data_IF_786828706829
#
_entry.id   IF_786828706829
#
_cell.length_a   1.000
_cell.length_b   1.000
_cell.length_c   1.000
_cell.angle_alpha   90.00
_cell.angle_beta   90.00
_cell.angle_gamma   90.00
#
_symmetry.space_group_name_H-M   'P 1'
#
loop_
_entity.id
_entity.type
_entity.pdbx_description
1 polymer ?
#
# COMPACT_ATOMS: atom_id res chain seq x y z
N UNK A 1 -13.23 13.75 -5.05
CA UNK A 1 -12.53 13.91 -6.48
C UNK A 1 -13.01 15.28 -6.91
N UNK A 2 -12.27 16.11 -7.76
CA UNK A 2 -12.49 17.15 -8.26
C UNK A 2 -12.57 17.56 -9.38
N UNK A 3 -13.05 18.41 -10.05
CA UNK A 3 -12.96 18.79 -11.42
C UNK A 3 -11.76 20.12 -11.96
N UNK A 4 -11.90 19.83 -12.91
CA UNK A 4 -10.61 20.88 -13.92
C UNK A 4 -11.24 20.85 -14.75
N UNK A 5 -11.37 22.30 -15.23
CA UNK A 5 -11.50 22.89 -17.06
C UNK A 5 -10.16 23.42 -17.10
N UNK A 6 -9.81 23.18 -18.70
CA UNK A 6 -8.62 23.84 -19.31
C UNK A 6 -8.98 24.74 -20.06
N UNK A 7 -8.33 26.63 -20.21
CA UNK A 7 -8.76 27.17 -21.43
C UNK A 7 -8.03 26.78 -22.29
N UNK A 8 -8.21 26.73 -23.42
CA UNK A 8 -7.28 26.60 -25.04
C UNK A 8 -7.58 27.39 -25.76
N UNK A 9 -6.93 28.53 -26.30
CA UNK A 9 -7.48 28.89 -27.66
C UNK A 9 -9.13 29.77 -27.10
N UNK A 10 -8.96 30.43 -26.10
CA UNK A 10 -10.57 31.30 -25.72
C UNK A 10 -11.72 29.53 -25.66
N UNK A 11 -11.52 28.48 -25.43
CA UNK A 11 -12.39 27.76 -25.69
C UNK A 11 -11.83 26.95 -24.33
N UNK A 12 -13.27 26.54 -23.33
CA UNK A 12 -13.17 25.95 -22.53
C UNK A 12 -13.30 24.62 -21.95
N UNK A 13 -12.23 23.94 -22.14
CA UNK A 13 -12.09 22.03 -22.30
C UNK A 13 -12.37 21.23 -21.08
N UNK A 14 -12.87 20.69 -20.72
CA UNK A 14 -13.12 19.46 -19.69
C UNK A 14 -14.71 19.58 -19.34
N UNK A 15 -15.50 18.75 -18.48
CA UNK A 15 -14.62 19.12 -17.21
C UNK A 15 -13.63 17.69 -17.18
N UNK A 16 -12.08 17.63 -16.82
CA UNK A 16 -11.34 16.80 -16.13
C UNK A 16 -11.59 16.40 -14.79
N UNK A 17 -11.61 14.81 -14.60
CA UNK A 17 -11.45 14.78 -12.99
C UNK A 17 -9.99 13.97 -12.78
N UNK A 18 -9.92 14.49 -11.34
CA UNK A 18 -8.89 14.29 -10.88
C UNK A 18 -9.05 14.08 -9.35
N UNK A 19 -8.11 13.40 -8.60
CA UNK A 19 -8.04 12.57 -7.00
C UNK A 19 -6.99 13.32 -6.75
N UNK A 20 -6.60 13.94 -5.19
CA UNK A 20 -5.30 14.24 -4.83
C UNK A 20 -5.50 13.70 -3.27
N UNK A 21 -3.67 12.77 -3.33
CA UNK A 21 -3.78 11.77 -2.04
C UNK A 21 -2.62 12.77 -1.64
N UNK A 22 -1.99 12.56 -0.36
CA UNK A 22 -0.87 12.60 0.32
C UNK A 22 0.21 11.48 0.71
N UNK A 23 1.45 11.96 0.22
CA UNK A 23 2.56 10.63 -0.21
C UNK A 23 2.72 10.59 2.11
N UNK A 24 3.78 9.53 1.79
CA UNK A 24 4.20 9.43 3.18
C UNK A 24 4.91 10.62 3.65
N UNK A 25 5.52 11.25 2.85
CA UNK A 25 6.45 12.33 3.13
C UNK A 25 5.83 14.25 3.35
N UNK A 26 4.35 14.23 3.43
CA UNK A 26 3.82 15.28 3.22
C UNK A 26 3.12 15.52 2.18
N UNK A 27 3.85 15.42 1.14
CA UNK A 27 3.33 16.12 -0.50
C UNK A 27 2.42 15.85 -1.34
N UNK A 28 1.64 16.11 -1.27
CA UNK A 28 0.12 15.94 -2.44
C UNK A 28 0.36 15.95 -3.70
N UNK A 29 0.08 14.74 -4.17
CA UNK A 29 0.08 14.22 -5.17
C UNK A 29 -1.21 14.16 -5.99
N UNK A 30 -1.29 14.74 -7.49
CA UNK A 30 -2.60 14.54 -8.11
C UNK A 30 -3.05 13.49 -8.91
N UNK A 31 -3.51 12.41 -9.10
CA UNK A 31 -4.20 11.55 -9.96
C UNK A 31 -4.93 12.35 -11.33
N UNK A 32 -4.95 11.53 -12.63
CA UNK A 32 -5.91 11.98 -13.43
C UNK A 32 -6.64 10.84 -13.67
N UNK A 33 -8.17 10.83 -12.99
CA UNK A 33 -9.06 10.04 -13.20
C UNK A 33 -9.95 9.85 -14.79
N UNK A 34 -9.91 10.51 -16.00
CA UNK A 34 -10.59 10.86 -16.71
C UNK A 34 -11.47 12.09 -16.92
N UNK A 35 -12.38 12.23 -18.41
CA UNK A 35 -13.30 13.09 -18.54
C UNK A 35 -14.53 12.81 -17.94
N UNK A 36 -14.64 11.44 -18.28
CA UNK A 36 -16.35 10.98 -17.67
C UNK A 36 -16.70 10.73 -16.46
N UNK A 37 -17.39 11.45 -16.54
CA UNK A 37 -17.49 11.45 -14.11
C UNK A 37 -18.04 9.75 -14.06
N UNK A 38 -18.67 9.12 -14.64
CA UNK A 38 -19.09 7.59 -14.27
C UNK A 38 -17.75 6.97 -14.56
N UNK A 39 -16.85 7.34 -15.15
CA UNK A 39 -15.59 6.13 -15.43
C UNK A 39 -14.57 6.42 -14.60
N UNK A 40 -14.57 7.96 -13.73
CA UNK A 40 -13.86 8.82 -12.94
C UNK A 40 -13.95 8.31 -11.88
N UNK A 41 -15.47 7.86 -11.50
CA UNK A 41 -16.00 7.46 -10.61
C UNK A 41 -15.74 6.09 -9.74
N UNK A 42 -15.61 5.22 -11.03
CA UNK A 42 -15.35 3.37 -11.36
C UNK A 42 -13.55 3.55 -10.47
N UNK A 43 -12.68 4.49 -11.60
CA UNK A 43 -11.38 4.42 -11.20
C UNK A 43 -11.07 4.96 -9.80
N UNK A 44 -11.84 6.24 -9.03
CA UNK A 44 -11.78 6.26 -7.72
C UNK A 44 -11.72 4.88 -7.09
N UNK A 45 -12.88 4.31 -6.91
CA UNK A 45 -13.56 3.08 -6.41
C UNK A 45 -12.15 2.43 -5.93
N UNK A 46 -11.83 2.11 -7.15
CA UNK A 46 -10.57 1.18 -7.76
C UNK A 46 -9.37 1.80 -6.98
N UNK A 47 -9.03 2.85 -6.77
CA UNK A 47 -8.01 3.45 -6.10
C UNK A 47 -7.96 3.02 -4.76
N UNK A 48 -9.37 3.13 -4.72
CA UNK A 48 -9.52 3.46 -2.64
C UNK A 48 -9.13 1.62 -2.44
N UNK A 49 -9.50 1.27 -2.95
CA UNK A 49 -9.88 -0.55 -2.51
C UNK A 49 -8.39 -1.08 -2.67
N UNK A 50 -7.54 -0.82 -3.47
CA UNK A 50 -5.80 -0.86 -3.81
C UNK A 50 -5.09 -0.63 -2.48
N UNK A 51 -5.67 1.18 -2.29
CA UNK A 51 -5.31 1.28 -1.11
C UNK A 51 -5.57 0.78 0.41
N UNK A 52 -6.10 0.40 0.26
CA UNK A 52 -7.27 -0.32 1.73
C UNK A 52 -6.17 -2.06 1.50
N UNK A 53 -6.23 -2.54 0.63
CA UNK A 53 -5.56 -3.85 0.72
C UNK A 53 -3.82 -3.69 0.87
N UNK A 54 -3.46 -2.42 0.32
CA UNK A 54 -1.74 -2.06 0.61
C UNK A 54 -1.81 -2.36 2.03
N UNK A 55 -2.69 -1.11 2.65
CA UNK A 55 -2.71 -0.40 4.45
C UNK A 55 -2.87 -2.24 4.84
N UNK A 56 -3.70 -3.01 4.58
CA UNK A 56 -3.77 -4.24 5.33
C UNK A 56 -2.45 -4.74 5.22
N UNK A 57 -1.85 -5.20 3.84
CA UNK A 57 -0.64 -6.44 3.67
C UNK A 57 0.41 -5.56 4.30
N UNK A 58 1.03 -3.88 4.59
CA UNK A 58 1.50 -3.62 5.48
C UNK A 58 0.73 -3.46 7.29
N UNK A 59 0.32 -3.70 7.10
CA UNK A 59 -0.17 -3.95 8.96
C UNK A 59 0.32 -5.75 9.36
N UNK A 60 -0.40 -6.37 8.53
CA UNK A 60 0.31 -8.24 8.61
C UNK A 60 1.29 -8.34 8.65
N UNK A 61 2.26 -7.54 7.57
CA UNK A 61 4.15 -7.81 8.00
C UNK A 61 4.58 -7.03 8.69
N UNK A 62 3.68 -6.26 9.40
CA UNK A 62 4.66 -4.83 11.05
C UNK A 62 4.47 -5.59 12.02
N UNK A 63 3.30 -6.74 11.83
CA UNK A 63 2.75 -7.62 13.36
C UNK A 63 4.58 -8.61 13.46
N UNK A 64 4.80 -8.26 14.46
CA UNK A 64 6.14 -9.45 14.58
C UNK A 64 5.32 -10.86 14.95
N UNK A 65 5.33 -11.32 14.01
CA UNK A 65 5.11 -13.33 14.82
C UNK A 65 5.30 -12.93 16.46
N UNK A 66 4.49 -13.27 16.77
CA UNK A 66 4.23 -13.63 18.38
C UNK A 66 4.88 -14.47 18.21
N UNK A 67 6.05 -14.68 18.10
CA UNK A 67 7.23 -16.46 18.33
C UNK A 67 6.71 -16.54 19.85
N UNK A 68 5.91 -17.42 20.22
CA UNK A 68 5.94 -17.83 21.88
C UNK A 68 7.15 -17.90 21.81
N UNK A 69 7.32 -17.88 23.97
CA UNK A 69 8.60 -17.85 24.32
C UNK A 69 8.96 -19.23 24.38
N UNK A 70 8.23 -20.41 24.25
CA UNK A 70 8.18 -21.55 24.16
C UNK A 70 8.60 -22.40 22.74
N UNK A 71 8.38 -21.85 21.64
CA UNK A 71 8.74 -22.04 20.57
C UNK A 71 10.16 -21.34 20.20
N UNK A 72 10.26 -20.41 21.03
CA UNK A 72 11.68 -19.56 20.78
C UNK A 72 12.70 -20.32 21.74
N UNK A 73 12.42 -21.39 22.48
CA UNK A 73 13.38 -22.39 23.58
C UNK A 73 13.60 -23.37 22.75
N UNK A 74 12.36 -24.03 22.65
CA UNK A 74 12.33 -25.13 21.61
C UNK A 74 13.42 -25.19 20.39
N UNK A 75 13.14 -24.18 19.54
CA UNK A 75 14.37 -23.90 18.41
C UNK A 75 15.62 -23.69 18.94
N UNK A 76 15.80 -23.05 20.28
CA UNK A 76 17.55 -23.17 20.87
C UNK A 76 17.59 -24.28 21.11
N UNK A 77 17.10 -24.92 21.71
CA UNK A 77 17.75 -26.40 22.07
C UNK A 77 17.37 -27.31 20.45
N UNK A 78 16.80 -27.13 19.64
CA UNK A 78 17.30 -28.14 18.09
C UNK A 78 18.62 -27.57 17.74
N UNK A 79 18.94 -26.06 18.01
CA UNK A 79 19.90 -25.70 17.33
C UNK A 79 21.61 -26.00 18.47
N UNK A 80 21.17 -26.03 19.48
CA UNK A 80 22.14 -26.79 20.43
C UNK A 80 22.62 -28.33 20.39
N UNK A 81 21.86 -28.96 19.97
CA UNK A 81 21.73 -30.52 19.09
C UNK A 81 22.54 -30.27 18.42
N UNK A 82 21.98 -29.71 17.23
CA UNK A 82 22.57 -29.84 15.94
C UNK A 82 24.13 -29.18 15.88
N UNK A 83 24.27 -28.00 16.51
CA UNK A 83 25.40 -27.82 16.84
C UNK A 83 26.87 -28.25 17.51
N UNK A 84 26.24 -29.43 18.67
CA UNK A 84 26.91 -30.52 19.34
C UNK A 84 27.24 -32.27 18.13
N UNK A 85 26.16 -32.21 17.56
CA UNK A 85 26.20 -33.21 16.37
C UNK A 85 27.86 -32.75 14.98
N UNK A 86 27.29 -31.36 14.84
CA UNK A 86 28.61 -30.71 13.98
C UNK A 86 29.84 -30.84 14.25
N UNK A 87 30.01 -30.86 16.00
CA UNK A 87 31.38 -30.68 16.51
C UNK A 87 32.24 -31.61 16.80
N UNK A 88 31.12 -33.22 16.54
CA UNK A 88 31.79 -34.62 16.92
C UNK A 88 31.97 -34.92 15.66
N UNK A 89 31.84 -34.41 14.49
CA UNK A 89 32.15 -34.82 13.15
C UNK A 89 33.53 -34.35 12.88
#
# INVERSE_FOLDING_TARGET
>A
MFKRFINRNEKKLGPYYYHNFKTKDGKVKSIYLGKEKKKATKKLLQLQEYLQLRKKEAKETKKPEKISLLEIHNLIDELDQLNAELKKK
#
